data_IF_197141907597
#
_entry.id   IF_197141907597
#
_cell.length_a   1.000
_cell.length_b   1.000
_cell.length_c   1.000
_cell.angle_alpha   90.00
_cell.angle_beta   90.00
_cell.angle_gamma   90.00
#
_symmetry.space_group_name_H-M   'P 1'
#
loop_
_entity.id
_entity.type
_entity.pdbx_description
1 polymer ?
#
# COMPACT_ATOMS: atom_id res chain seq x y z
N UNK A 1 -17.31 -4.45 -9.00
CA UNK A 1 -16.15 -5.02 -9.39
C UNK A 1 -15.08 -4.94 -8.20
N UNK A 2 -14.55 -5.44 -7.70
CA UNK A 2 -13.00 -5.13 -6.52
C UNK A 2 -12.23 -4.79 -7.70
N UNK A 3 -11.76 -3.40 -7.60
CA UNK A 3 -10.53 -2.84 -8.50
C UNK A 3 -9.17 -3.87 -7.94
N UNK A 4 -8.81 -4.32 -9.28
CA UNK A 4 -7.07 -5.04 -9.13
C UNK A 4 -6.21 -4.27 -9.02
N UNK A 5 -5.43 -3.90 -7.28
CA UNK A 5 -4.45 -3.70 -6.86
C UNK A 5 -3.56 -4.20 -7.66
N UNK A 6 -2.66 -3.11 -8.81
CA UNK A 6 -1.25 -3.63 -9.10
C UNK A 6 0.05 -3.40 -8.75
N UNK A 7 0.55 -4.19 -7.87
CA UNK A 7 1.74 -4.37 -6.73
C UNK A 7 2.79 -4.06 -7.82
N UNK A 8 2.97 -4.43 -9.15
CA UNK A 8 3.96 -3.81 -9.14
C UNK A 8 4.24 -1.92 -10.03
N UNK A 9 2.92 -1.42 -9.68
CA UNK A 9 3.17 -0.16 -9.77
C UNK A 9 3.90 0.84 -8.28
N UNK A 10 4.05 0.28 -7.21
CA UNK A 10 4.59 0.34 -6.30
C UNK A 10 6.69 0.33 -6.12
N UNK A 11 7.23 1.62 -6.76
CA UNK A 11 8.42 1.30 -6.90
C UNK A 11 9.14 0.95 -5.35
N UNK A 12 10.00 -0.42 -5.36
CA UNK A 12 10.54 -0.75 -4.38
C UNK A 12 11.91 0.12 -3.60
N UNK A 13 12.07 0.47 -4.43
CA UNK A 13 13.63 1.76 -3.79
C UNK A 13 13.17 3.67 -3.52
N UNK A 14 11.56 3.47 -3.32
CA UNK A 14 10.58 4.79 -3.14
C UNK A 14 9.86 4.98 -2.02
N UNK A 15 10.32 5.61 -0.91
CA UNK A 15 9.05 5.67 0.07
C UNK A 15 8.21 6.76 -0.20
N UNK A 16 7.06 6.40 -0.32
CA UNK A 16 5.34 6.95 -0.31
C UNK A 16 4.99 7.24 0.98
N UNK A 17 4.10 8.93 0.70
CA UNK A 17 3.11 9.25 1.94
C UNK A 17 1.99 8.50 1.30
N UNK A 18 1.24 8.62 2.19
CA UNK A 18 -0.10 8.09 2.30
C UNK A 18 -0.63 8.62 1.06
N UNK A 19 -0.88 9.92 0.29
CA UNK A 19 -1.39 10.33 -0.97
C UNK A 19 -0.43 10.00 -1.87
N UNK A 20 0.88 9.80 -1.94
CA UNK A 20 1.65 9.34 -3.41
C UNK A 20 1.07 7.84 -3.23
N UNK A 21 0.72 7.06 -2.43
CA UNK A 21 0.81 5.69 -2.52
C UNK A 21 -0.63 5.41 -2.85
N UNK A 22 -1.49 6.18 -2.66
CA UNK A 22 -2.98 6.57 -2.98
C UNK A 22 -2.95 6.94 -4.72
N UNK A 23 -2.16 7.70 -5.01
CA UNK A 23 -2.39 8.61 -6.18
C UNK A 23 -1.30 6.87 -7.24
N UNK A 24 -0.85 6.15 -6.92
CA UNK A 24 0.18 5.51 -7.25
C UNK A 24 -0.44 4.41 -7.30
N UNK A 25 -1.74 3.41 -6.55
CA UNK A 25 -2.39 2.40 -6.70
C UNK A 25 -3.65 3.06 -7.36
N UNK A 26 -3.62 4.21 -7.76
CA UNK A 26 -5.40 4.95 -8.09
C UNK A 26 -6.55 4.58 -7.23
N UNK A 27 -6.48 4.78 -5.65
CA UNK A 27 -6.89 4.33 -4.52
C UNK A 27 -7.31 5.69 -3.97
N UNK A 28 -8.04 5.79 -3.00
CA UNK A 28 -8.15 6.96 -2.00
C UNK A 28 -7.33 6.91 -0.77
N UNK A 29 -7.45 7.89 -0.07
CA UNK A 29 -5.91 7.82 0.74
C UNK A 29 -6.97 7.65 2.15
N UNK A 30 -8.41 6.72 2.32
CA UNK A 30 -8.83 6.39 3.18
C UNK A 30 -8.57 4.83 3.34
N UNK A 31 -8.06 4.33 1.72
CA UNK A 31 -7.86 3.16 1.41
C UNK A 31 -6.79 2.35 2.08
N UNK A 32 -5.78 3.10 2.07
CA UNK A 32 -4.23 3.68 1.92
C UNK A 32 -4.00 3.47 3.78
N UNK A 33 -4.93 4.48 4.30
CA UNK A 33 -5.07 4.97 5.97
C UNK A 33 -5.57 2.75 6.74
N UNK A 34 -6.56 2.69 5.91
CA UNK A 34 -6.87 1.23 6.18
C UNK A 34 -5.87 -0.02 6.04
N UNK A 35 -5.45 0.56 4.75
CA UNK A 35 -4.07 -0.46 4.65
C UNK A 35 -3.03 -0.66 5.89
N UNK A 36 -2.54 0.69 6.67
CA UNK A 36 -2.14 0.72 7.52
C UNK A 36 -3.05 0.03 8.69
N UNK A 37 -3.77 0.36 9.00
CA UNK A 37 -4.32 -0.57 10.08
C UNK A 37 -4.72 -2.03 9.95
N UNK A 38 -4.55 -2.49 8.49
CA UNK A 38 -4.25 -3.89 8.67
C UNK A 38 -3.00 -4.64 8.80
N UNK A 39 -1.99 -3.44 8.99
CA UNK A 39 -1.31 -4.45 9.24
C UNK A 39 -0.17 -4.02 7.99
N UNK A 40 0.10 -3.03 7.32
CA UNK A 40 0.75 -2.29 6.58
C UNK A 40 2.09 -1.15 7.53
N UNK A 41 2.74 -1.75 7.20
CA UNK A 41 4.06 -1.39 8.50
C UNK A 41 4.43 0.51 7.45
N UNK A 42 5.06 1.30 8.41
CA UNK A 42 5.07 2.43 8.57
C UNK A 42 6.84 2.75 9.10
N UNK A 43 7.18 3.66 7.79
CA UNK A 43 8.65 3.58 8.49
C UNK A 43 8.59 4.89 9.49
N UNK A 44 8.13 6.12 9.68
CA UNK A 44 8.16 6.48 10.72
C UNK A 44 7.07 7.16 11.12
N UNK A 45 6.76 7.16 12.61
CA UNK A 45 5.77 7.83 13.54
C UNK A 45 5.74 9.49 13.60
N UNK A 46 6.24 9.99 12.77
CA UNK A 46 6.52 11.49 12.95
C UNK A 46 5.68 11.76 11.27
N UNK A 47 5.00 12.95 11.40
CA UNK A 47 3.97 13.12 9.97
C UNK A 47 5.35 13.98 9.02
N UNK A 48 5.16 13.35 7.71
CA UNK A 48 3.86 12.85 7.16
C UNK A 48 5.00 11.08 6.86
N UNK A 49 3.28 10.69 7.27
CA UNK A 49 3.78 8.90 7.18
C UNK A 49 4.42 8.48 6.39
N UNK A 50 5.24 7.74 6.51
CA UNK A 50 6.60 7.37 5.20
C UNK A 50 6.05 5.95 5.08
N UNK A 51 5.72 5.36 4.00
CA UNK A 51 5.21 3.73 3.34
C UNK A 51 6.24 3.24 2.48
N UNK A 52 7.65 1.85 3.24
CA UNK A 52 8.29 1.95 1.94
C UNK A 52 7.60 0.73 1.04
N UNK A 53 8.25 1.22 -0.44
CA UNK A 53 7.81 0.56 -1.50
C UNK A 53 8.02 -0.85 -1.67
N UNK A 54 8.71 -1.27 -0.67
CA UNK A 54 8.99 -2.72 -0.50
C UNK A 54 8.00 -3.31 0.10
N UNK A 55 7.47 -2.73 1.05
CA UNK A 55 6.20 -3.05 1.75
C UNK A 55 4.76 -2.87 1.39
N UNK A 56 4.92 -1.89 0.90
CA UNK A 56 3.64 -2.04 0.15
C UNK A 56 3.48 -2.52 -0.68
N UNK A 57 4.70 -3.15 -2.18
CA UNK A 57 4.61 -3.94 -3.03
C UNK A 57 4.69 -5.74 -2.11
N UNK A 58 4.83 -5.67 -1.28
CA UNK A 58 4.93 -6.74 -0.64
C UNK A 58 3.37 -7.20 -0.13
N UNK A 59 2.70 -6.12 0.49
CA UNK A 59 1.48 -6.09 1.39
C UNK A 59 0.58 -5.98 0.19
N UNK A 60 0.62 -5.61 -1.19
CA UNK A 60 -0.83 -5.73 -1.84
C UNK A 60 -0.01 -6.86 -2.64
N UNK A 61 0.93 -7.72 -2.92
CA UNK A 61 0.96 -9.15 -3.24
C UNK A 61 0.49 -10.19 -2.30
N UNK A 62 0.24 -9.82 -1.04
CA UNK A 62 0.07 -10.61 -0.38
C UNK A 62 -1.86 -10.63 -0.10
N UNK A 63 -2.28 -9.32 -0.06
CA UNK A 63 -3.73 -9.11 -0.24
C UNK A 63 -4.21 -9.95 -1.63
N UNK A 64 -3.47 -9.84 -2.80
CA UNK A 64 -3.79 -10.46 -3.69
C UNK A 64 -4.03 -11.66 -3.42
N UNK A 65 -3.19 -12.43 -2.98
CA UNK A 65 -2.77 -13.68 -2.80
C UNK A 65 -3.86 -14.37 -1.82
N UNK A 66 -4.31 -13.60 -0.71
CA UNK A 66 -5.35 -14.20 0.46
C UNK A 66 -6.35 -14.35 -0.61
N UNK A 67 -6.63 -13.46 -1.44
CA UNK A 67 -7.99 -13.57 -1.83
C UNK A 67 -7.76 -14.49 -3.48
N UNK A 68 -7.16 -15.25 -3.15
CA UNK A 68 -7.10 -16.64 -4.54
C UNK A 68 -7.25 -17.74 -3.62
N UNK A 69 -7.93 -17.68 -2.37
CA UNK A 69 -7.65 -18.67 -1.75
C UNK A 69 -9.40 -19.34 -0.80
N UNK A 70 -10.03 -18.48 -1.65
CA UNK A 70 -11.96 -19.36 -1.13
C UNK A 70 -12.20 -19.54 -2.89
#
# INVERSE_FOLDING_TARGET
MAKRLNPTLAKIHRSYTVEEAAEAQKVHKKTVRNWIRNGLPVYDEKRPLLILGTDLRLFLKQQRDGKKRQ
#
